data_IF_747211222260
#
_entry.id   IF_747211222260
#
_cell.length_a   1.000
_cell.length_b   1.000
_cell.length_c   1.000
_cell.angle_alpha   90.00
_cell.angle_beta   90.00
_cell.angle_gamma   90.00
#
_symmetry.space_group_name_H-M   'P 1'
#
loop_
_entity.id
_entity.type
_entity.pdbx_description
1 polymer ?
#
# COMPACT_ATOMS: atom_id res chain seq x y z
N UNK A 1 -17.77 13.68 -8.46
CA UNK A 1 -17.64 15.36 -8.78
C UNK A 1 -17.09 14.85 -7.04
N UNK A 2 -16.37 15.49 -6.87
CA UNK A 2 -15.29 15.19 -5.26
C UNK A 2 -16.22 15.53 -4.07
N UNK A 3 -16.18 14.90 -3.38
CA UNK A 3 -17.01 15.25 -2.50
C UNK A 3 -16.19 15.65 -1.47
N UNK A 4 -15.28 16.43 -1.53
CA UNK A 4 -14.36 17.07 -0.79
C UNK A 4 -14.56 18.61 -0.61
N UNK A 5 -15.02 19.27 0.57
CA UNK A 5 -15.07 20.36 0.65
C UNK A 5 -13.48 21.61 0.68
N UNK A 6 -12.47 21.04 -0.30
CA UNK A 6 -11.53 21.77 -0.73
C UNK A 6 -11.98 23.26 -1.11
N UNK A 7 -11.38 24.36 -0.24
CA UNK A 7 -11.16 25.21 -1.19
C UNK A 7 -10.59 25.63 -1.76
N UNK A 8 -8.78 25.47 -2.10
CA UNK A 8 -7.74 25.60 -3.09
C UNK A 8 -7.78 24.23 -3.29
N UNK A 9 -7.14 24.15 -4.73
CA UNK A 9 -6.40 23.28 -5.43
C UNK A 9 -5.04 23.80 -5.80
N UNK A 10 -4.21 22.92 -5.67
CA UNK A 10 -2.40 23.40 -5.99
C UNK A 10 -2.32 22.43 -7.25
N UNK A 11 -1.64 22.86 -8.51
CA UNK A 11 -1.72 21.77 -9.28
C UNK A 11 -0.42 22.60 -10.41
N UNK A 12 0.09 21.39 -11.02
CA UNK A 12 1.01 21.71 -12.16
C UNK A 12 0.95 22.71 -13.38
N UNK A 13 1.54 22.95 -14.00
CA UNK A 13 1.07 23.71 -15.57
C UNK A 13 0.13 23.31 -16.36
N UNK A 14 0.38 21.72 -16.32
CA UNK A 14 -0.03 20.48 -17.48
C UNK A 14 -1.27 20.23 -17.00
N UNK A 15 -1.91 20.85 -15.87
CA UNK A 15 -3.17 20.34 -15.22
C UNK A 15 -3.87 21.42 -15.01
N UNK A 16 -3.44 22.66 -14.95
CA UNK A 16 -3.98 24.09 -14.99
C UNK A 16 -5.06 24.37 -15.41
N UNK A 17 -5.69 24.35 -16.77
CA UNK A 17 -6.42 24.54 -17.10
C UNK A 17 -7.58 23.96 -16.92
N UNK A 18 -7.48 22.35 -16.77
CA UNK A 18 -8.81 21.25 -16.05
C UNK A 18 -9.13 21.83 -14.77
N UNK A 19 -8.07 22.18 -14.20
CA UNK A 19 -8.10 22.61 -12.65
C UNK A 19 -9.15 23.54 -12.42
N UNK A 20 -8.54 24.82 -13.15
CA UNK A 20 -9.20 26.22 -13.44
C UNK A 20 -10.57 25.65 -13.56
N UNK A 21 -11.11 25.34 -14.71
CA UNK A 21 -12.14 24.55 -15.25
C UNK A 21 -13.44 24.38 -14.26
N UNK A 22 -12.96 23.53 -12.66
CA UNK A 22 -13.69 23.42 -12.23
C UNK A 22 -14.33 24.45 -11.20
N UNK A 23 -13.35 25.38 -11.39
CA UNK A 23 -13.94 26.99 -10.47
C UNK A 23 -15.24 27.52 -10.90
N UNK A 24 -16.12 26.99 -10.23
CA UNK A 24 -17.64 27.69 -10.33
C UNK A 24 -18.27 26.73 -10.65
N UNK A 25 -17.81 25.54 -10.91
CA UNK A 25 -18.39 24.21 -10.79
C UNK A 25 -18.87 23.55 -9.39
N UNK A 26 -17.47 23.08 -8.87
CA UNK A 26 -17.50 22.94 -7.65
C UNK A 26 -17.49 23.75 -6.36
N UNK A 27 -18.71 24.16 -6.30
CA UNK A 27 -18.96 25.13 -5.32
C UNK A 27 -17.98 25.67 -3.43
N UNK A 28 -17.51 24.48 -3.27
CA UNK A 28 -16.07 24.99 -2.34
C UNK A 28 -15.05 25.56 -2.96
N UNK A 29 -14.41 25.07 -4.38
CA UNK A 29 -13.04 25.73 -4.56
C UNK A 29 -12.96 26.94 -5.36
N UNK A 30 -12.26 27.53 -4.59
CA UNK A 30 -12.46 29.16 -4.06
C UNK A 30 -11.43 29.60 -5.33
N UNK A 31 -9.93 28.70 -5.18
CA UNK A 31 -8.98 29.55 -5.83
C UNK A 31 -8.10 28.11 -6.29
N UNK A 32 -7.40 28.14 -7.33
CA UNK A 32 -6.45 27.25 -7.51
C UNK A 32 -4.75 28.13 -7.57
N UNK A 33 -3.95 27.19 -7.44
CA UNK A 33 -2.55 28.11 -7.47
C UNK A 33 -2.24 27.42 -8.19
N UNK A 34 -1.16 27.62 -9.10
CA UNK A 34 -0.38 27.02 -10.22
C UNK A 34 1.10 26.81 -9.54
N UNK A 35 1.90 25.58 -9.24
CA UNK A 35 2.80 25.50 -9.15
C UNK A 35 4.15 24.70 -9.92
N UNK A 36 5.15 25.07 -10.39
CA UNK A 36 5.75 26.10 -9.77
C UNK A 36 5.07 27.78 -10.81
N UNK A 37 5.08 28.65 -10.21
CA UNK A 37 4.42 30.04 -10.55
C UNK A 37 4.36 31.00 -9.72
N UNK A 38 4.23 32.07 -10.11
CA UNK A 38 4.60 33.57 -9.31
C UNK A 38 3.30 33.74 -8.22
N UNK A 39 2.60 32.78 -8.23
CA UNK A 39 1.44 32.91 -7.09
C UNK A 39 1.99 31.77 -6.10
N UNK A 40 2.34 31.15 -6.61
CA UNK A 40 3.62 29.98 -4.91
C UNK A 40 4.51 30.66 -4.99
N UNK A 41 5.44 30.98 -5.31
CA UNK A 41 6.52 31.60 -5.44
C UNK A 41 6.50 32.45 -4.41
N UNK A 42 5.08 33.83 -4.41
CA UNK A 42 4.87 34.60 -3.01
C UNK A 42 4.56 33.81 -1.98
N UNK A 43 3.72 33.38 -2.20
CA UNK A 43 3.56 32.16 -0.96
C UNK A 43 4.25 31.36 -0.31
N UNK A 44 5.23 31.01 -0.97
CA UNK A 44 6.59 30.25 -0.20
C UNK A 44 7.25 30.98 0.16
N UNK A 45 7.67 32.67 -0.16
CA UNK A 45 8.46 33.67 0.29
C UNK A 45 7.76 34.08 0.81
N UNK A 46 6.24 33.52 1.50
CA UNK A 46 5.95 34.81 2.75
C UNK A 46 6.68 34.33 3.98
N UNK A 47 6.30 35.50 4.83
CA UNK A 47 6.76 34.65 6.42
C UNK A 47 5.89 34.24 6.97
N UNK A 48 6.53 32.96 8.14
CA UNK A 48 5.77 32.13 8.19
C UNK A 48 4.39 32.24 9.27
N UNK A 49 3.37 31.49 8.75
CA UNK A 49 2.38 31.63 10.15
C UNK A 49 2.70 31.13 11.33
N UNK A 50 1.85 31.46 12.25
CA UNK A 50 2.35 30.85 13.66
C UNK A 50 1.39 29.41 13.91
N UNK A 51 1.99 28.26 14.26
CA UNK A 51 1.23 26.69 14.49
C UNK A 51 -0.21 26.89 14.93
N UNK A 52 -1.16 26.35 14.31
CA UNK A 52 -2.53 26.45 14.91
C UNK A 52 -2.23 24.77 15.36
N UNK A 53 -3.11 25.35 16.80
CA UNK A 53 -3.23 24.25 17.66
C UNK A 53 -4.25 23.33 17.36
N UNK A 54 -4.74 22.39 16.98
CA UNK A 54 -5.20 21.32 16.69
C UNK A 54 -5.71 20.16 17.74
N UNK A 55 -6.91 19.53 17.78
CA UNK A 55 -6.91 18.70 18.57
C UNK A 55 -6.62 17.34 17.53
N UNK A 56 -6.04 15.88 18.44
CA UNK A 56 -5.86 15.07 17.56
C UNK A 56 -6.50 14.24 16.63
N UNK A 57 -7.78 14.23 16.93
CA UNK A 57 -8.97 13.41 16.66
C UNK A 57 -9.71 14.70 14.93
N UNK A 58 -8.97 16.14 15.09
CA UNK A 58 -9.11 16.86 13.07
C UNK A 58 -8.70 15.96 12.64
N UNK A 59 -9.33 15.87 11.49
CA UNK A 59 -8.75 15.32 10.30
C UNK A 59 -7.60 15.55 9.36
N UNK A 60 -6.69 15.34 9.06
CA UNK A 60 -4.73 16.10 8.75
C UNK A 60 -4.69 15.49 7.33
N UNK A 61 -5.50 14.28 6.64
CA UNK A 61 -5.16 13.64 5.51
C UNK A 61 -6.34 13.54 4.28
N UNK A 62 -6.93 13.48 3.82
CA UNK A 62 -8.08 13.07 2.47
C UNK A 62 -7.39 11.69 1.71
N UNK A 63 -7.16 10.85 2.35
CA UNK A 63 -6.77 9.21 1.64
C UNK A 63 -7.72 8.52 0.57
N UNK A 64 -7.50 9.26 -1.15
CA UNK A 64 -8.81 8.66 -1.90
C UNK A 64 -8.33 7.12 -2.42
N UNK A 65 -9.21 6.17 -1.83
CA UNK A 65 -8.77 5.01 -1.98
C UNK A 65 -10.05 4.47 -3.65
N UNK A 66 -9.67 3.47 -4.47
CA UNK A 66 -10.53 3.31 -5.49
C UNK A 66 -11.73 1.97 -5.38
N UNK A 67 -12.46 3.08 -4.12
CA UNK A 67 -13.43 2.56 -3.95
C UNK A 67 -14.03 0.81 -4.54
N UNK A 68 -14.50 -0.08 -4.21
CA UNK A 68 -15.41 -1.31 -4.50
C UNK A 68 -16.32 -0.86 -5.72
N UNK A 69 -17.08 0.06 -5.25
CA UNK A 69 -18.24 0.65 -5.70
C UNK A 69 -17.58 1.57 -7.37
N UNK A 70 -16.80 1.56 -7.59
CA UNK A 70 -16.28 2.40 -8.68
C UNK A 70 -16.03 3.97 -8.54
N UNK A 71 -16.80 4.74 -7.17
CA UNK A 71 -16.22 5.89 -6.89
C UNK A 71 -15.32 5.73 -6.10
N UNK A 72 -14.49 6.90 -5.99
CA UNK A 72 -13.37 7.00 -5.10
C UNK A 72 -13.91 7.26 -3.98
N UNK A 73 -13.30 6.60 -2.57
CA UNK A 73 -13.40 6.76 -1.21
C UNK A 73 -12.38 7.69 -0.84
N UNK A 74 -12.64 9.06 0.17
CA UNK A 74 -11.78 9.30 0.76
C UNK A 74 -11.79 9.22 2.50
N UNK A 75 -10.54 8.15 2.54
CA UNK A 75 -10.63 7.84 3.99
C UNK A 75 -10.15 9.13 4.99
N UNK A 76 -10.29 9.25 5.73
CA UNK A 76 -10.21 10.66 6.45
C UNK A 76 -9.00 10.04 7.63
N UNK A 77 -7.73 10.67 7.21
CA UNK A 77 -6.90 10.43 8.66
C UNK A 77 -6.77 11.29 9.37
N UNK A 78 -6.80 11.26 10.24
CA UNK A 78 -6.83 12.06 11.97
C UNK A 78 -5.10 12.63 12.19
N UNK A 79 -5.10 13.29 12.88
CA UNK A 79 -2.97 13.25 13.52
C UNK A 79 -3.23 12.48 14.17
N UNK A 80 -4.06 11.93 14.95
CA UNK A 80 -3.94 10.34 16.19
C UNK A 80 -3.89 9.46 15.01
N UNK A 81 -3.93 8.80 14.03
CA UNK A 81 -3.69 7.69 12.99
C UNK A 81 -2.22 8.02 12.27
N UNK A 82 -2.03 9.47 11.73
CA UNK A 82 -0.73 10.13 11.16
C UNK A 82 0.63 9.67 12.17
N UNK A 83 -0.19 10.04 13.79
CA UNK A 83 0.76 9.97 14.55
C UNK A 83 1.27 8.65 15.02
N UNK A 84 0.08 7.69 14.88
CA UNK A 84 -0.04 6.40 15.34
C UNK A 84 1.16 5.27 14.33
N UNK A 85 1.05 5.42 13.05
CA UNK A 85 1.85 4.96 11.94
C UNK A 85 3.26 5.24 12.06
N UNK A 86 3.14 6.83 12.58
CA UNK A 86 4.75 7.33 12.67
C UNK A 86 5.02 6.50 13.90
N UNK A 87 4.49 6.61 14.86
CA UNK A 87 5.46 5.67 16.01
C UNK A 87 5.46 3.88 15.71
N UNK A 88 4.34 3.56 14.96
CA UNK A 88 4.80 2.47 14.67
C UNK A 88 5.84 1.77 13.35
N UNK A 89 5.92 2.78 12.47
CA UNK A 89 7.32 2.77 12.10
C UNK A 89 8.71 2.97 12.39
N UNK A 90 8.87 3.70 13.80
CA UNK A 90 10.10 3.63 14.68
C UNK A 90 10.02 2.35 15.37
N UNK A 91 8.60 1.88 15.58
CA UNK A 91 8.84 0.57 16.29
C UNK A 91 9.22 -0.64 14.97
N UNK A 92 8.90 -0.89 14.46
CA UNK A 92 8.74 -2.02 13.36
C UNK A 92 9.55 -1.72 11.97
N UNK A 93 10.09 -1.15 11.52
CA UNK A 93 10.39 -0.77 10.30
C UNK A 93 11.58 -0.36 10.32
N UNK A 94 11.88 0.94 10.73
CA UNK A 94 13.48 1.62 10.87
C UNK A 94 13.59 2.58 11.69
N UNK A 95 14.89 2.45 11.98
CA UNK A 95 15.30 3.86 13.06
C UNK A 95 15.70 4.82 11.83
N UNK A 96 15.32 6.03 12.14
CA UNK A 96 15.63 6.96 11.26
C UNK A 96 16.68 8.15 11.73
N UNK A 97 17.74 8.84 11.17
CA UNK A 97 18.55 9.43 11.81
C UNK A 97 18.29 10.60 11.08
N UNK A 98 18.55 11.97 11.59
CA UNK A 98 19.02 12.94 10.79
C UNK A 98 19.74 13.33 9.69
N UNK A 99 20.74 12.57 9.41
CA UNK A 99 21.52 12.22 8.11
C UNK A 99 20.80 11.47 7.02
N UNK A 100 19.88 11.04 7.58
CA UNK A 100 19.45 9.73 6.42
C UNK A 100 18.44 10.64 5.57
N UNK A 101 17.85 10.16 4.54
CA UNK A 101 17.07 10.37 3.30
C UNK A 101 15.58 9.84 3.17
N UNK A 102 14.95 10.17 2.53
CA UNK A 102 13.81 9.93 2.13
C UNK A 102 13.62 9.67 0.87
N UNK A 103 13.39 8.84 -0.11
CA UNK A 103 13.30 9.08 -1.88
C UNK A 103 12.01 8.58 -1.95
N UNK A 104 11.26 9.52 -2.51
CA UNK A 104 9.55 9.71 -2.92
C UNK A 104 9.70 9.14 -4.71
N UNK A 105 10.27 7.91 -4.57
CA UNK A 105 10.50 6.84 -5.99
C UNK A 105 9.14 6.36 -6.37
N UNK A 106 8.34 6.61 -5.46
CA UNK A 106 6.33 6.23 -6.02
C UNK A 106 6.09 7.94 -5.27
N UNK A 107 4.27 8.07 -5.33
CA UNK A 107 3.48 8.89 -5.88
C UNK A 107 3.20 9.08 -4.44
N UNK A 108 3.95 10.85 -4.26
CA UNK A 108 3.48 11.23 -2.54
C UNK A 108 2.15 10.97 -2.18
N UNK A 109 0.93 11.16 -3.42
CA UNK A 109 -0.57 11.06 -2.85
C UNK A 109 -0.40 10.20 -2.16
N UNK A 110 0.19 8.63 -2.10
CA UNK A 110 0.02 7.47 -1.69
C UNK A 110 1.28 7.08 -1.02
N UNK A 111 1.32 5.49 -0.38
CA UNK A 111 2.46 4.88 0.79
C UNK A 111 3.78 5.76 0.77
N UNK A 112 4.56 6.18 -0.40
CA UNK A 112 5.69 7.31 -0.52
C UNK A 112 5.65 8.54 0.34
N UNK A 113 4.45 9.14 0.05
CA UNK A 113 3.90 10.31 1.42
C UNK A 113 3.84 10.18 2.33
N UNK A 114 3.32 9.04 2.64
CA UNK A 114 2.73 8.67 3.81
C UNK A 114 4.40 8.26 4.74
N UNK A 115 5.32 7.48 3.88
CA UNK A 115 6.58 6.97 5.02
C UNK A 115 7.24 8.96 4.93
N UNK A 116 7.14 9.85 4.06
CA UNK A 116 7.72 10.83 4.61
C UNK A 116 7.85 11.36 5.69
N UNK A 117 6.15 11.77 6.43
CA UNK A 117 6.11 11.62 8.04
C UNK A 117 6.91 11.43 8.83
N UNK A 118 7.51 10.38 8.90
CA UNK A 118 8.87 10.00 10.43
C UNK A 118 9.79 10.48 9.32
N UNK A 119 10.14 10.11 8.47
CA UNK A 119 11.52 11.40 7.75
C UNK A 119 11.45 12.31 8.58
N UNK A 120 10.67 13.34 8.54
CA UNK A 120 10.06 14.89 8.62
C UNK A 120 9.84 14.81 10.17
N UNK A 121 9.70 14.10 10.89
CA UNK A 121 9.51 13.96 12.40
C UNK A 121 10.85 13.84 13.20
N UNK A 122 12.13 13.23 12.30
CA UNK A 122 13.79 13.16 12.62
C UNK A 122 14.22 13.62 12.05
N UNK A 123 13.62 14.84 11.55
CA UNK A 123 14.84 15.85 10.36
C UNK A 123 15.39 15.50 9.16
N UNK A 124 15.14 13.92 8.91
CA UNK A 124 15.99 13.53 7.70
C UNK A 124 15.38 14.81 6.30
N UNK A 125 16.17 13.90 5.22
CA UNK A 125 15.87 14.83 4.04
C UNK A 125 14.54 14.19 3.15
N UNK A 126 13.47 15.07 2.35
CA UNK A 126 12.83 14.36 2.00
C UNK A 126 13.47 14.88 -0.11
N UNK A 127 13.90 13.80 -0.77
CA UNK A 127 14.16 13.78 -1.74
C UNK A 127 13.15 13.54 -2.83
N UNK A 128 13.08 14.13 -3.85
CA UNK A 128 12.14 14.02 -4.97
C UNK A 128 12.99 14.10 -5.91
N UNK A 129 12.86 12.84 -7.21
CA UNK A 129 13.50 12.64 -7.85
C UNK A 129 12.63 13.88 -9.34
N UNK A 130 13.86 13.92 -10.35
CA UNK A 130 13.13 14.87 -11.67
C UNK A 130 12.61 14.23 -12.23
N UNK A 131 12.74 12.76 -12.82
CA UNK A 131 11.65 12.05 -13.36
C UNK A 131 9.98 12.10 -12.69
N UNK A 132 10.40 12.45 -11.79
CA UNK A 132 8.94 11.94 -10.85
C UNK A 132 8.54 10.69 -10.55
N UNK A 133 9.20 9.95 -10.37
CA UNK A 133 9.26 8.45 -9.92
C UNK A 133 10.20 7.49 -10.46
N UNK A 134 10.36 6.26 -10.53
CA UNK A 134 11.02 4.91 -10.43
C UNK A 134 11.86 4.66 -11.69
N UNK A 135 13.11 6.12 -12.15
CA UNK A 135 13.85 5.50 -13.23
C UNK A 135 15.06 4.96 -12.34
N UNK A 136 15.27 3.95 -12.84
CA UNK A 136 16.37 3.10 -12.23
C UNK A 136 18.16 3.91 -12.19
N UNK A 137 17.64 4.39 -13.17
CA UNK A 137 18.96 5.12 -13.54
C UNK A 137 19.41 6.73 -12.70
N UNK A 138 18.51 7.28 -12.67
CA UNK A 138 18.12 8.21 -11.78
C UNK A 138 18.20 8.02 -10.39
N UNK A 139 17.73 6.88 -9.75
CA UNK A 139 17.65 6.37 -8.58
C UNK A 139 19.24 5.90 -8.14
N UNK A 140 20.02 5.12 -9.15
CA UNK A 140 20.72 4.89 -8.96
C UNK A 140 22.37 6.28 -8.38
N UNK A 141 21.66 7.09 -9.35
CA UNK A 141 22.25 8.58 -9.27
C UNK A 141 22.18 9.27 -7.84
N UNK A 142 21.01 8.92 -6.96
CA UNK A 142 20.57 9.57 -6.06
C UNK A 142 21.00 9.20 -5.02
N UNK A 143 21.32 7.73 -5.11
CA UNK A 143 21.88 6.70 -3.92
C UNK A 143 23.74 7.11 -3.88
N UNK A 144 23.70 7.89 -5.00
CA UNK A 144 25.51 8.18 -4.28
C UNK A 144 25.49 9.30 -3.52
N UNK A 145 24.82 10.38 -3.98
CA UNK A 145 24.47 11.78 -3.58
C UNK A 145 23.81 11.64 -2.37
N UNK A 146 22.83 11.09 -1.79
CA UNK A 146 22.24 11.30 -0.04
C UNK A 146 22.85 10.17 0.27
N UNK A 147 22.87 10.12 1.85
CA UNK A 147 23.27 8.81 2.95
C UNK A 147 21.49 8.40 3.18
N UNK A 148 21.95 6.97 4.20
CA UNK A 148 20.52 6.37 4.39
C UNK A 148 19.32 6.39 3.69
N UNK A 149 19.40 6.47 2.80
CA UNK A 149 17.97 6.72 1.69
C UNK A 149 17.44 4.99 1.90
N UNK A 150 16.08 5.98 2.42
CA UNK A 150 15.22 5.02 2.49
C UNK A 150 14.21 5.26 1.26
N UNK A 151 12.99 4.39 0.61
CA UNK A 151 12.28 4.81 -0.08
C UNK A 151 10.75 3.90 -0.32
N UNK A 152 10.11 3.90 -0.58
CA UNK A 152 8.73 3.03 -0.48
C UNK A 152 8.83 2.47 -2.37
N UNK A 153 8.28 1.21 -2.09
CA UNK A 153 7.91 0.95 -3.25
C UNK A 153 6.81 -0.16 -3.81
N UNK A 154 6.31 -0.17 -4.85
CA UNK A 154 4.99 -1.29 -5.04
C UNK A 154 6.36 -2.74 -5.77
N UNK A 155 5.97 -3.97 -5.13
CA UNK A 155 6.57 -5.01 -5.59
C UNK A 155 7.00 -4.86 -6.75
N UNK A 156 6.27 -4.71 -7.95
CA UNK A 156 6.51 -4.31 -9.39
C UNK A 156 7.78 -3.46 -9.66
N UNK A 157 7.88 -2.22 -9.07
CA UNK A 157 8.76 -1.75 -9.05
C UNK A 157 10.19 -2.16 -8.11
N UNK A 158 10.37 -3.07 -6.88
CA UNK A 158 10.87 -4.27 -6.59
C UNK A 158 11.63 -4.66 -7.73
N UNK A 159 10.68 -5.28 -8.54
CA UNK A 159 11.29 -6.43 -9.45
C UNK A 159 11.87 -5.93 -10.68
N UNK A 160 11.36 -4.70 -10.95
CA UNK A 160 12.13 -3.92 -12.26
C UNK A 160 13.54 -3.29 -11.33
N UNK A 161 13.58 -2.90 -10.46
CA UNK A 161 14.81 -1.77 -9.96
C UNK A 161 15.59 -3.36 -9.96
N UNK A 162 15.34 -4.35 -9.54
CA UNK A 162 16.08 -5.46 -8.91
C UNK A 162 16.98 -5.96 -10.75
N UNK A 163 15.74 -6.25 -11.70
CA UNK A 163 16.46 -6.30 -12.77
C UNK A 163 17.18 -5.21 -13.66
N UNK A 164 17.36 -3.97 -13.17
CA UNK A 164 17.43 -2.72 -14.53
C UNK A 164 19.25 -2.67 -13.60
N UNK A 165 19.95 -2.93 -14.94
CA UNK A 165 21.64 -2.60 -15.03
C UNK A 165 22.34 -1.73 -14.43
N UNK A 166 21.98 -0.86 -14.34
CA UNK A 166 21.62 1.20 -13.70
C UNK A 166 21.79 0.88 -12.55
N UNK A 167 20.97 0.41 -11.47
CA UNK A 167 20.93 -0.60 -9.68
C UNK A 167 21.77 -1.34 -9.93
N UNK A 168 21.54 -2.50 -10.46
CA UNK A 168 22.86 -3.70 -9.89
C UNK A 168 23.98 -3.36 -10.14
N UNK A 169 24.44 -2.57 -11.04
CA UNK A 169 25.54 -2.25 -11.06
C UNK A 169 26.39 -1.05 -10.14
N UNK A 170 25.53 -0.60 -9.43
CA UNK A 170 25.48 0.93 -8.97
C UNK A 170 26.22 0.39 -7.56
N UNK A 171 26.95 1.18 -6.55
CA UNK A 171 26.71 1.86 -5.06
C UNK A 171 25.97 1.42 -4.47
N UNK A 172 25.09 0.34 -3.80
CA UNK A 172 23.87 0.41 -3.05
C UNK A 172 24.51 0.84 -1.54
N UNK A 173 25.90 1.27 -1.05
CA UNK A 173 25.94 1.42 0.13
C UNK A 173 25.11 2.95 1.24
N UNK A 174 24.66 3.53 -0.06
CA UNK A 174 23.64 4.73 0.79
C UNK A 174 22.43 3.71 0.89
N UNK A 175 21.44 2.74 0.50
CA UNK A 175 20.94 2.35 0.18
C UNK A 175 20.39 1.93 1.72
N UNK A 176 19.36 2.22 2.49
CA UNK A 176 18.80 2.06 3.96
C UNK A 176 17.89 0.60 4.31
N UNK A 177 16.94 0.99 3.21
CA UNK A 177 15.41 0.46 3.44
C UNK A 177 14.83 0.40 2.12
N UNK A 178 14.51 -0.45 1.82
CA UNK A 178 13.11 -0.43 0.47
C UNK A 178 12.23 -1.21 1.33
N UNK A 179 11.27 -0.40 1.43
CA UNK A 179 9.91 -0.72 2.12
C UNK A 179 9.01 -0.73 0.94
N UNK A 180 8.23 -1.96 0.47
CA UNK A 180 7.58 -2.54 -0.28
C UNK A 180 6.40 -3.57 0.35
N UNK A 181 5.33 -3.10 -0.23
CA UNK A 181 3.86 -3.18 -0.05
C UNK A 181 2.51 -2.80 -1.60
N UNK A 182 1.17 -2.68 -1.13
CA UNK A 182 -0.02 -2.02 -1.66
C UNK A 182 -0.41 -3.15 -2.79
N UNK A 183 0.68 -4.50 -3.39
CA UNK A 183 0.36 -5.67 -4.01
C UNK A 183 0.99 -6.65 -3.32
N UNK A 184 0.50 -7.81 -4.15
CA UNK A 184 1.03 -9.42 -3.81
C UNK A 184 3.00 -9.41 -4.26
N UNK A 185 3.74 -9.92 -3.59
CA UNK A 185 5.33 -10.19 -3.70
C UNK A 185 5.22 -11.46 -3.42
N UNK A 186 5.84 -11.92 -5.05
CA UNK A 186 6.03 -13.20 -5.01
C UNK A 186 7.56 -14.07 -4.53
N UNK A 187 7.18 -15.00 -3.84
CA UNK A 187 8.86 -15.61 -3.22
C UNK A 187 9.97 -15.52 -4.15
N UNK A 188 9.18 -15.75 -5.85
CA UNK A 188 10.70 -15.91 -6.58
C UNK A 188 11.35 -14.58 -6.74
N UNK A 189 10.48 -13.37 -7.06
CA UNK A 189 10.69 -11.53 -7.15
C UNK A 189 11.31 -11.58 -5.71
N UNK A 190 10.45 -11.75 -5.08
CA UNK A 190 11.48 -11.36 -3.56
C UNK A 190 12.88 -11.72 -3.57
N UNK A 191 13.10 -13.34 -3.49
CA UNK A 191 14.82 -14.16 -3.57
C UNK A 191 16.05 -13.12 -4.70
N UNK A 192 14.98 -13.07 -5.95
CA UNK A 192 15.98 -11.88 -7.07
C UNK A 192 16.00 -10.26 -5.80
N UNK A 193 15.13 -9.80 -5.35
CA UNK A 193 15.30 -8.53 -4.99
C UNK A 193 16.35 -8.85 -4.07
N UNK A 194 16.15 -9.73 -2.86
CA UNK A 194 17.08 -9.79 -1.88
C UNK A 194 18.43 -10.05 -2.46
N UNK A 195 18.68 -11.01 -3.72
CA UNK A 195 20.03 -11.23 -4.20
C UNK A 195 20.46 -9.71 -4.40
N UNK A 196 19.86 -9.05 -4.82
CA UNK A 196 20.69 -7.59 -5.64
C UNK A 196 20.66 -6.75 -3.96
N UNK A 197 19.66 -6.63 -3.55
CA UNK A 197 19.58 -5.18 -2.23
C UNK A 197 19.88 -5.97 -0.82
N UNK A 198 19.89 -7.00 -0.73
CA UNK A 198 20.72 -7.71 0.80
C UNK A 198 19.37 -7.56 1.32
N UNK A 199 20.10 -7.23 2.53
CA UNK A 199 18.75 -7.37 4.00
C UNK A 199 18.52 -6.10 4.07
N UNK A 200 17.97 -5.17 3.20
CA UNK A 200 17.58 -4.21 3.30
C UNK A 200 15.97 -3.68 2.53
N UNK A 201 15.36 -4.69 2.75
CA UNK A 201 13.70 -5.14 2.44
C UNK A 201 13.32 -5.12 3.79
N UNK A 202 12.04 -4.39 3.64
CA UNK A 202 10.83 -4.67 4.84
C UNK A 202 9.58 -4.59 4.06
N UNK A 203 8.71 -5.70 4.54
CA UNK A 203 7.65 -5.73 3.74
C UNK A 203 6.35 -4.72 4.68
N UNK A 204 4.93 -3.98 3.94
CA UNK A 204 4.49 -3.27 4.88
C UNK A 204 2.88 -4.40 4.16
N UNK A 205 1.94 -4.65 5.22
CA UNK A 205 0.42 -4.78 4.47
C UNK A 205 0.29 -3.59 5.34
N UNK A 206 -0.88 -2.90 4.60
CA UNK A 206 -2.37 -2.20 5.08
C UNK A 206 -3.46 -1.46 3.77
N UNK A 207 -4.03 -0.60 4.02
CA UNK A 207 -4.71 0.22 3.45
C UNK A 207 -4.54 1.48 3.79
N UNK A 208 -5.41 2.42 2.36
CA UNK A 208 -5.34 3.55 2.99
C UNK A 208 -6.15 4.14 4.39
N UNK A 209 -7.16 3.51 4.71
CA UNK A 209 -7.97 3.08 5.61
C UNK A 209 -7.00 3.14 7.19
N UNK A 210 -5.86 2.61 6.93
CA UNK A 210 -4.65 2.45 7.92
C UNK A 210 -3.25 3.20 7.74
N UNK A 211 -3.84 3.53 7.45
CA UNK A 211 -2.36 4.41 6.08
C UNK A 211 -0.92 3.57 6.48
N UNK A 212 -1.32 2.41 5.69
CA UNK A 212 -0.29 1.63 5.59
C UNK A 212 0.30 0.93 6.50
N UNK A 213 -0.42 0.85 7.85
CA UNK A 213 -0.21 -0.12 9.08
C UNK A 213 -1.17 -0.88 9.11
N UNK A 214 -0.57 -2.34 9.23
CA UNK A 214 -1.50 -3.32 9.45
C UNK A 214 -0.70 -4.89 10.28
N UNK A 215 0.42 -4.90 9.15
CA UNK A 215 0.70 -6.09 9.84
C UNK A 215 3.06 -5.73 8.84
N UNK A 216 3.24 -6.40 9.19
CA UNK A 216 5.03 -5.95 8.42
C UNK A 216 5.80 -7.28 8.84
N UNK A 217 6.64 -7.02 7.82
CA UNK A 217 7.79 -8.24 7.79
C UNK A 217 9.04 -7.59 7.85
N UNK A 218 10.16 -7.44 9.15
CA UNK A 218 11.07 -6.77 9.31
C UNK A 218 12.21 -6.96 8.17
N UNK A 219 13.24 -6.12 8.34
CA UNK A 219 14.72 -6.67 7.43
C UNK A 219 15.42 -7.77 8.09
N UNK A 220 15.84 -7.81 9.24
CA UNK A 220 15.98 -8.96 10.15
C UNK A 220 15.49 -10.24 9.64
N UNK A 221 13.78 -10.40 9.79
CA UNK A 221 13.24 -11.02 9.22
C UNK A 221 13.13 -12.08 7.89
N UNK A 222 13.89 -10.62 6.83
CA UNK A 222 14.05 -11.50 5.10
C UNK A 222 15.59 -11.86 5.23
N UNK A 223 16.64 -11.25 6.28
CA UNK A 223 17.63 -11.93 6.15
C UNK A 223 17.95 -13.24 6.95
N UNK A 224 17.17 -13.46 8.06
CA UNK A 224 17.14 -14.81 8.52
C UNK A 224 16.83 -16.14 7.81
N UNK A 225 17.45 -16.64 6.43
CA UNK A 225 17.19 -17.90 5.83
C UNK A 225 18.01 -18.77 6.48
N UNK A 226 18.29 -18.26 7.53
CA UNK A 226 18.81 -19.88 8.22
C UNK A 226 17.72 -20.73 8.57
N UNK A 227 16.55 -20.01 8.74
CA UNK A 227 14.85 -20.38 10.20
C UNK A 227 14.78 -21.46 8.62
N UNK A 228 14.29 -22.78 8.89
CA UNK A 228 13.30 -23.81 8.25
C UNK A 228 11.89 -23.47 7.72
N UNK A 229 11.01 -22.52 8.38
CA UNK A 229 10.43 -21.69 7.75
C UNK A 229 10.34 -20.21 7.13
N UNK A 230 11.30 -19.82 6.79
CA UNK A 230 11.82 -18.37 5.75
C UNK A 230 10.57 -18.29 5.01
N UNK A 231 10.68 -19.64 4.46
CA UNK A 231 9.86 -19.83 2.45
C UNK A 231 8.73 -19.36 3.40
N UNK A 232 8.13 -19.84 3.90
CA UNK A 232 6.81 -19.58 4.93
C UNK A 232 6.13 -18.29 5.27
N UNK A 233 7.69 -18.02 6.03
CA UNK A 233 6.95 -16.69 6.10
C UNK A 233 7.18 -15.03 5.25
N UNK A 234 8.27 -15.10 4.06
CA UNK A 234 8.33 -14.80 3.34
C UNK A 234 7.09 -14.67 2.22
N UNK A 235 6.03 -15.42 2.23
CA UNK A 235 4.80 -15.81 1.20
C UNK A 235 3.78 -15.58 2.44
N UNK A 236 4.18 -14.59 3.60
CA UNK A 236 2.93 -13.75 4.90
C UNK A 236 3.33 -12.64 4.71
N UNK A 237 2.72 -11.59 4.77
CA UNK A 237 2.48 -10.43 5.00
C UNK A 237 2.86 -9.91 6.05
N UNK A 238 3.21 -10.81 7.00
CA UNK A 238 3.95 -10.48 8.28
C UNK A 238 3.20 -10.79 9.77
N UNK A 239 3.46 -9.68 10.65
CA UNK A 239 3.17 -10.07 12.45
C UNK A 239 2.06 -8.86 12.21
N UNK A 240 1.87 -8.77 13.19
CA UNK A 240 0.76 -7.30 13.54
C UNK A 240 1.32 -6.27 13.83
N UNK A 241 1.28 -4.85 13.40
CA UNK A 241 2.24 -3.63 13.69
C UNK A 241 2.16 -3.29 15.53
N UNK A 242 3.10 -2.08 16.00
CA UNK A 242 2.98 -2.05 17.30
C UNK A 242 2.02 -1.36 17.54
N UNK A 243 0.95 -1.54 18.65
CA UNK A 243 -0.29 -1.11 18.67
C UNK A 243 -1.35 -1.18 17.88
N UNK A 244 -1.70 -2.57 17.03
CA UNK A 244 -2.51 -2.52 15.96
C UNK A 244 -3.00 -4.06 16.78
N UNK A 245 -4.14 -4.23 16.60
CA UNK A 245 -5.10 -5.37 17.30
C UNK A 245 -5.45 -5.93 15.52
N UNK A 246 -5.13 -7.37 15.15
CA UNK A 246 -5.36 -7.94 13.67
C UNK A 246 -6.31 -9.32 13.93
N UNK A 247 -7.43 -9.19 13.65
CA UNK A 247 -8.21 -10.90 13.51
C UNK A 247 -8.72 -11.19 12.66
N UNK A 248 -8.94 -12.80 12.54
CA UNK A 248 -9.25 -13.07 11.05
C UNK A 248 -10.86 -14.07 11.93
N UNK A 249 -12.02 -13.47 10.86
CA UNK A 249 -13.26 -13.42 11.04
C UNK A 249 -14.09 -14.38 10.33
N UNK A 250 -14.93 -14.87 10.49
CA UNK A 250 -16.39 -15.44 9.87
C UNK A 250 -17.09 -14.62 9.61
N UNK A 251 -18.53 -14.71 8.28
CA UNK A 251 -19.54 -14.49 8.32
C UNK A 251 -20.49 -12.93 9.19
N UNK A 252 -19.85 -14.13 10.70
CA UNK A 252 -20.74 -13.44 11.19
C UNK A 252 -20.11 -12.51 12.66
N UNK A 253 -18.73 -12.12 12.21
CA UNK A 253 -17.15 -11.27 12.66
C UNK A 253 -17.28 -12.09 14.26
N UNK A 254 -17.32 -13.93 14.20
CA UNK A 254 -16.54 -14.26 14.93
C UNK A 254 -15.26 -14.73 14.82
N UNK A 255 -14.47 -14.64 15.40
CA UNK A 255 -13.04 -14.84 15.59
C UNK A 255 -12.34 -16.63 15.29
N UNK A 256 -11.74 -16.45 14.25
CA UNK A 256 -11.53 -17.96 13.52
C UNK A 256 -10.16 -18.55 14.14
N UNK A 257 -10.50 -19.89 14.45
CA UNK A 257 -9.11 -20.49 14.93
C UNK A 257 -8.17 -20.31 14.21
N UNK A 258 -6.87 -20.64 14.39
CA UNK A 258 -5.50 -20.26 13.53
C UNK A 258 -5.23 -21.44 12.03
N UNK A 259 -5.26 -21.14 11.34
CA UNK A 259 -5.12 -21.65 9.97
C UNK A 259 -6.31 -22.00 8.82
N UNK A 260 -7.46 -21.14 9.69
CA UNK A 260 -8.68 -21.32 9.05
C UNK A 260 -8.57 -19.49 8.45
N UNK A 261 -9.20 -19.68 7.00
CA UNK A 261 -9.43 -18.79 6.49
C UNK A 261 -10.69 -17.63 6.45
N UNK A 262 -10.59 -16.47 7.16
CA UNK A 262 -11.79 -15.40 6.84
C UNK A 262 -11.48 -14.30 6.50
N UNK A 263 -12.25 -13.12 7.23
CA UNK A 263 -11.97 -11.57 6.57
C UNK A 263 -10.92 -11.05 7.65
N UNK A 264 -10.15 -10.17 7.44
CA UNK A 264 -8.62 -9.29 8.07
C UNK A 264 -9.90 -8.76 8.55
N UNK A 265 -9.96 -8.40 9.99
CA UNK A 265 -10.09 -6.76 10.55
C UNK A 265 -9.32 -6.48 11.91
N UNK A 266 -9.67 -5.10 11.56
CA UNK A 266 -8.47 -3.90 12.24
C UNK A 266 -8.70 -3.21 13.41
N UNK A 267 -8.31 -3.25 14.34
CA UNK A 267 -8.31 -2.45 15.12
C UNK A 267 -7.65 -1.56 16.00
N UNK A 268 -7.41 -0.43 16.03
CA UNK A 268 -6.02 0.40 16.66
C UNK A 268 -5.92 2.34 16.29
N UNK A 269 -5.36 2.88 16.81
CA UNK A 269 -5.11 4.53 16.76
C UNK A 269 -4.97 5.02 15.44
N UNK A 270 -4.52 3.59 14.46
CA UNK A 270 -4.01 3.86 13.11
C UNK A 270 -5.93 3.56 12.17
N UNK A 271 -6.66 3.27 12.47
CA UNK A 271 -7.45 2.91 11.84
C UNK A 271 -8.72 4.10 12.02
N UNK A 272 -8.80 4.54 10.44
CA UNK A 272 -9.35 6.29 10.14
C UNK A 272 -11.00 6.34 10.96
N UNK A 273 -11.50 7.25 11.13
CA UNK A 273 -12.91 7.63 11.49
C UNK A 273 -13.71 7.17 10.96
N UNK A 274 -13.45 6.98 9.54
CA UNK A 274 -14.71 6.89 8.51
C UNK A 274 -14.11 7.58 7.33
N UNK A 275 -14.75 7.38 6.19
CA UNK A 275 -14.83 8.16 4.60
C UNK A 275 -15.73 8.97 5.41
N UNK A 276 -14.99 10.14 4.01
CA UNK A 276 -15.46 11.67 4.21
C UNK A 276 -16.69 12.07 3.26
N UNK A 277 -17.95 12.26 4.03
CA UNK A 277 -19.31 12.36 3.82
C UNK A 277 -19.71 11.05 3.69
N UNK A 278 -19.32 10.15 3.69
CA UNK A 278 -19.70 8.79 3.43
C UNK A 278 -20.50 7.88 4.76
N UNK A 279 -21.44 8.38 5.70
CA UNK A 279 -21.59 7.82 6.69
C UNK A 279 -21.92 6.05 6.69
N UNK A 280 -22.62 5.75 5.68
CA UNK A 280 -23.33 4.69 5.35
C UNK A 280 -21.90 3.78 4.90
N UNK A 281 -21.57 3.96 4.15
CA UNK A 281 -20.01 3.35 3.87
C UNK A 281 -18.86 3.06 5.10
N UNK A 282 -19.05 4.41 5.84
CA UNK A 282 -18.01 4.14 6.89
C UNK A 282 -18.91 3.22 8.19
N UNK A 283 -20.18 3.26 8.29
CA UNK A 283 -20.89 2.54 8.98
C UNK A 283 -20.64 0.79 9.00
N UNK A 284 -20.62 0.39 7.28
CA UNK A 284 -20.45 -0.86 7.03
C UNK A 284 -19.22 -1.49 6.94
N UNK A 285 -18.23 -0.17 7.10
CA UNK A 285 -16.73 -0.56 7.14
C UNK A 285 -15.68 -0.71 8.12
N UNK A 286 -16.97 0.31 9.52
CA UNK A 286 -16.32 -0.12 10.50
C UNK A 286 -17.34 -0.97 11.61
N UNK A 287 -17.88 -1.57 11.10
CA UNK A 287 -18.64 -2.13 12.17
C UNK A 287 -18.18 -2.91 13.19
N UNK A 288 -18.83 -3.18 13.93
CA UNK A 288 -18.67 -3.96 15.49
C UNK A 288 -17.60 -3.77 15.97
N UNK A 289 -16.97 -1.93 15.46
CA UNK A 289 -15.63 -1.26 16.18
C UNK A 289 -14.45 -1.82 15.50
N UNK A 290 -14.58 -2.65 14.31
CA UNK A 290 -13.45 -3.35 13.52
C UNK A 290 -13.66 -2.74 12.34
N UNK A 291 -12.11 -2.64 11.73
CA UNK A 291 -11.92 -1.74 10.08
C UNK A 291 -12.26 -3.83 9.46
N UNK A 292 -12.98 -3.47 8.58
CA UNK A 292 -13.53 -4.58 8.00
C UNK A 292 -12.44 -4.33 6.45
N UNK A 293 -11.44 -4.98 6.06
CA UNK A 293 -10.39 -4.42 5.01
C UNK A 293 -11.33 -5.41 3.78
N UNK A 294 -11.72 -6.32 3.83
CA UNK A 294 -12.26 -6.97 2.52
C UNK A 294 -11.35 -8.12 2.52
N UNK A 295 -10.41 -8.14 3.09
CA UNK A 295 -8.70 -9.20 2.40
C UNK A 295 -9.46 -10.42 3.06
N UNK A 296 -9.20 -11.45 2.57
CA UNK A 296 -9.09 -12.46 2.94
C UNK A 296 -7.59 -13.44 3.02
N UNK A 297 -7.72 -13.70 4.14
CA UNK A 297 -6.26 -14.82 5.20
C UNK A 297 -6.21 -15.51 6.18
N UNK A 298 -5.76 -15.94 6.65
CA UNK A 298 -5.33 -16.99 7.62
C UNK A 298 -3.76 -16.48 8.90
N UNK A 299 -4.45 -16.65 9.72
CA UNK A 299 -3.00 -16.81 10.57
C UNK A 299 -2.18 -18.16 10.70
N UNK A 300 -1.04 -18.03 10.85
CA UNK A 300 -0.28 -19.49 10.98
C UNK A 300 -0.16 -19.69 13.17
N UNK A 301 0.56 -20.77 13.51
CA UNK A 301 0.75 -20.67 14.60
C UNK A 301 1.93 -19.95 15.61
N UNK A 302 2.58 -19.16 14.65
CA UNK A 302 3.74 -18.09 15.39
C UNK A 302 3.40 -17.19 14.74
N UNK A 303 1.95 -16.35 14.64
CA UNK A 303 0.86 -15.75 14.34
C UNK A 303 1.73 -14.72 12.90
N UNK A 304 1.68 -15.35 11.68
CA UNK A 304 1.96 -14.53 10.63
C UNK A 304 0.90 -14.65 9.71
N UNK A 305 0.35 -13.49 9.38
CA UNK A 305 -0.60 -13.37 8.43
C UNK A 305 -0.33 -13.46 7.54
N UNK A 306 -1.46 -14.75 6.45
CA UNK A 306 -1.34 -14.99 5.28
C UNK A 306 -2.24 -14.46 4.64
N UNK A 307 -2.15 -13.75 3.36
CA UNK A 307 -3.38 -12.97 2.55
C UNK A 307 -3.68 -14.19 1.07
N UNK A 308 -4.80 -14.19 1.11
CA UNK A 308 -5.21 -15.35 0.06
C UNK A 308 -5.63 -14.38 -1.00
N UNK A 309 -6.77 -13.68 -0.99
CA UNK A 309 -7.09 -12.80 -1.82
C UNK A 309 -8.21 -12.16 -1.39
N UNK A 310 -8.95 -11.18 -2.11
CA UNK A 310 -9.94 -10.24 -1.77
C UNK A 310 -11.24 -11.04 -1.71
N UNK A 311 -11.72 -10.65 -0.93
CA UNK A 311 -13.37 -11.15 -0.98
C UNK A 311 -14.08 -11.07 -2.15
N UNK A 312 -13.91 -10.03 -2.69
CA UNK A 312 -14.37 -9.82 -4.24
C UNK A 312 -13.68 -10.88 -5.17
N UNK A 313 -12.67 -10.52 -5.62
CA UNK A 313 -11.83 -11.57 -6.11
C UNK A 313 -11.70 -13.37 -6.18
N UNK A 314 -12.19 -13.12 -5.12
CA UNK A 314 -12.83 -15.03 -4.98
C UNK A 314 -13.19 -15.55 -6.08
N UNK A 315 -12.79 -16.91 -6.40
CA UNK A 315 -13.79 -17.66 -7.66
C UNK A 315 -14.29 -18.87 -6.98
N UNK A 316 -15.62 -18.54 -6.90
CA UNK A 316 -16.38 -19.80 -6.43
C UNK A 316 -16.65 -20.75 -7.24
N UNK A 317 -16.17 -22.23 -7.83
CA UNK A 317 -16.32 -23.39 -8.50
C UNK A 317 -17.16 -24.53 -7.85
N UNK A 318 -18.39 -25.23 -8.23
CA UNK A 318 -18.77 -26.27 -8.03
C UNK A 318 -18.80 -26.03 -5.88
N UNK A 319 -19.04 -25.07 -5.52
CA UNK A 319 -18.91 -24.67 -4.20
C UNK A 319 -18.07 -24.67 -3.48
N UNK A 320 -16.51 -24.72 -4.12
CA UNK A 320 -14.95 -24.64 -3.71
C UNK A 320 -14.66 -23.01 -3.76
N UNK A 321 -13.88 -22.79 -2.89
CA UNK A 321 -13.09 -21.43 -3.01
C UNK A 321 -12.00 -21.40 -3.59
N UNK A 322 -11.62 -21.02 -4.76
CA UNK A 322 -10.46 -20.95 -5.82
C UNK A 322 -9.47 -19.31 -5.19
N UNK A 323 -8.52 -19.33 -4.69
CA UNK A 323 -7.76 -18.45 -4.45
C UNK A 323 -6.92 -17.90 -5.86
N UNK A 324 -7.15 -16.98 -6.59
CA UNK A 324 -5.75 -17.10 -7.90
C UNK A 324 -4.49 -16.59 -7.51
N UNK A 325 -4.33 -15.85 -6.36
CA UNK A 325 -3.12 -16.07 -5.67
C UNK A 325 -2.43 -17.45 -5.50
N UNK A 326 -3.04 -18.01 -4.96
CA UNK A 326 -2.55 -19.84 -5.07
C UNK A 326 -2.04 -19.99 -6.32
N UNK A 327 -2.87 -20.30 -7.18
CA UNK A 327 -2.58 -20.13 -8.78
C UNK A 327 -1.92 -19.84 -9.68
N UNK A 328 -1.35 -18.45 -9.19
CA UNK A 328 -0.81 -17.41 -9.84
C UNK A 328 0.40 -17.76 -9.17
N UNK A 329 0.84 -17.88 -7.73
CA UNK A 329 2.46 -18.56 -6.81
C UNK A 329 2.99 -19.95 -7.64
N UNK A 330 1.96 -20.43 -7.83
CA UNK A 330 2.61 -22.31 -8.58
C UNK A 330 2.96 -21.77 -10.11
N UNK A 331 2.26 -21.28 -10.59
CA UNK A 331 2.28 -20.63 -12.02
C UNK A 331 4.19 -19.91 -12.16
N UNK A 332 4.23 -19.09 -10.94
CA UNK A 332 5.08 -18.18 -11.38
C UNK A 332 6.85 -18.93 -11.19
N UNK A 333 6.34 -20.07 -10.63
CA UNK A 333 7.62 -20.89 -9.76
C UNK A 333 8.21 -21.72 -11.24
N UNK A 334 7.22 -21.58 -12.60
CA UNK A 334 7.44 -21.70 -13.93
C UNK A 334 9.07 -21.18 -14.64
N UNK A 335 10.51 -21.31 -14.90
CA UNK A 335 11.48 -20.37 -15.61
C UNK A 335 10.46 -19.92 -16.72
N UNK A 336 9.64 -20.15 -17.60
CA UNK A 336 8.95 -19.68 -18.86
C UNK A 336 7.68 -18.46 -18.23
N UNK A 337 7.70 -18.80 -17.47
CA UNK A 337 6.48 -17.93 -16.90
C UNK A 337 6.95 -16.20 -16.41
N UNK A 338 6.76 -15.33 -17.08
CA UNK A 338 7.05 -13.82 -16.72
C UNK A 338 5.89 -12.99 -15.89
N UNK A 339 4.56 -13.39 -16.23
CA UNK A 339 3.55 -12.82 -15.22
C UNK A 339 2.41 -13.67 -15.53
N UNK A 340 1.59 -13.46 -14.85
CA UNK A 340 0.18 -14.73 -14.57
C UNK A 340 -0.40 -13.85 -13.94
N UNK A 341 -1.96 -14.21 -14.26
CA UNK A 341 -3.14 -13.53 -13.90
C UNK A 341 -4.35 -14.34 -14.21
N UNK A 342 -5.02 -14.96 -12.22
CA UNK A 342 -5.74 -15.79 -12.59
C UNK A 342 -7.24 -15.30 -12.73
N UNK A 343 -7.80 -15.81 -13.28
CA UNK A 343 -9.52 -14.95 -13.41
C UNK A 343 -10.41 -15.64 -13.84
N UNK A 344 -11.55 -15.57 -13.04
CA UNK A 344 -12.56 -16.56 -13.17
C UNK A 344 -13.44 -15.94 -14.33
N UNK A 345 -14.34 -16.97 -15.19
CA UNK A 345 -15.09 -16.78 -16.11
C UNK A 345 -16.61 -17.59 -15.94
N UNK A 346 -17.89 -16.69 -16.37
CA UNK A 346 -19.11 -17.23 -16.21
C UNK A 346 -19.12 -18.51 -16.47
N UNK A 347 -19.40 -19.58 -16.08
CA UNK A 347 -20.12 -20.65 -16.53
C UNK A 347 -21.85 -21.13 -16.27
N UNK A 348 -22.81 -21.54 -17.25
CA UNK A 348 -24.03 -21.78 -17.21
C UNK A 348 -24.43 -22.90 -16.58
N UNK A 349 -23.11 -24.11 -16.25
CA UNK A 349 -23.45 -25.07 -15.84
C UNK A 349 -22.99 -25.63 -14.27
N UNK A 350 -22.69 -24.62 -13.68
CA UNK A 350 -21.93 -24.78 -12.24
C UNK A 350 -22.34 -23.57 -11.57
N UNK A 351 -23.63 -23.90 -12.18
CA UNK A 351 -24.44 -22.64 -10.36
C UNK A 351 -24.38 -22.91 -9.35
N UNK A 352 -24.00 -22.15 -8.69
CA UNK A 352 -23.95 -22.05 -6.69
C UNK A 352 -25.44 -22.04 -6.58
N UNK A 353 -26.13 -22.57 -5.68
CA UNK A 353 -27.52 -22.39 -5.31
C UNK A 353 -27.56 -21.72 -3.87
N UNK A 354 -26.79 -21.19 -3.64
CA UNK A 354 -27.05 -20.46 -2.07
C UNK A 354 -26.25 -18.75 -2.40
N UNK A 355 -26.89 -17.96 -2.66
CA UNK A 355 -26.83 -16.38 -2.09
C UNK A 355 -26.20 -15.69 -2.79
N UNK A 356 -26.59 -14.61 -3.86
CA UNK A 356 -26.75 -13.00 -3.91
C UNK A 356 -25.15 -12.85 -4.05
N UNK A 357 -24.39 -13.15 -5.04
CA UNK A 357 -23.66 -12.14 -5.88
C UNK A 357 -23.21 -12.98 -7.21
N UNK A 358 -23.61 -12.84 -8.01
CA UNK A 358 -23.68 -13.49 -9.51
C UNK A 358 -22.17 -13.20 -9.80
N UNK A 359 -21.32 -14.31 -9.81
CA UNK A 359 -20.25 -15.03 -10.77
C UNK A 359 -19.96 -16.65 -10.23
N UNK A 360 -20.41 -17.66 -11.18
CA UNK A 360 -20.06 -18.57 -11.34
C UNK A 360 -19.41 -18.56 -12.08
N UNK A 361 -18.37 -19.38 -12.14
CA UNK A 361 -17.61 -20.28 -12.90
C UNK A 361 -16.96 -20.95 -13.26
N UNK A 362 -16.91 -22.04 -14.59
CA UNK A 362 -15.76 -23.47 -14.56
C UNK A 362 -14.72 -22.82 -14.41
N UNK A 363 -13.78 -24.02 -14.31
CA UNK A 363 -12.75 -23.65 -14.33
C UNK A 363 -12.26 -23.89 -15.74
N UNK A 364 -12.65 -23.06 -17.02
CA UNK A 364 -11.38 -22.95 -17.99
C UNK A 364 -10.48 -22.06 -17.72
N UNK A 365 -9.57 -22.25 -16.84
CA UNK A 365 -8.31 -21.76 -16.80
C UNK A 365 -8.05 -21.33 -18.00
N UNK A 366 -8.51 -19.91 -18.53
CA UNK A 366 -7.93 -19.01 -19.23
C UNK A 366 -6.87 -18.27 -18.98
N UNK A 367 -5.59 -19.19 -18.54
CA UNK A 367 -4.21 -18.78 -18.56
C UNK A 367 -3.95 -17.93 -19.74
N UNK A 368 -4.43 -16.57 -19.57
CA UNK A 368 -3.90 -15.66 -20.75
C UNK A 368 -2.43 -15.97 -20.38
N UNK A 369 -1.90 -16.77 -20.41
CA UNK A 369 -0.42 -16.49 -20.72
C UNK A 369 0.13 -15.74 -21.53
N UNK A 370 0.28 -14.19 -21.32
CA UNK A 370 0.87 -13.02 -21.61
C UNK A 370 2.17 -13.59 -21.65
N UNK A 371 3.13 -14.29 -22.04
CA UNK A 371 4.46 -14.93 -22.49
C UNK A 371 5.40 -13.61 -23.08
N UNK A 372 5.41 -13.00 -22.18
CA UNK A 372 6.91 -12.27 -22.27
C UNK A 372 7.85 -12.97 -22.25
N UNK A 373 8.17 -13.64 -23.79
CA UNK A 373 9.75 -14.61 -23.74
C UNK A 373 10.63 -13.52 -23.44
N UNK A 374 11.57 -13.87 -22.42
CA UNK A 374 12.80 -13.59 -22.05
C UNK A 374 13.68 -13.22 -23.02
#
# INVERSE_FOLDING_TARGET
>A
MCSSDLSVAITDEDHAEDVQALVGQVACLRSVIVAPGPQWERLASSAPVPLVDVEVDAPAWLFYTSGTTGRPKGATLTHRNLLAMTLSYFADIDQIEPSDSVLHAAPLSHGSGLYGLPHVARGAVSVIPHSGGGDGAEIASLLQQWKGVTFFAAPTMVKRLAGDPAVTRSDLSNLKTIIYGGAPMYLADLEEALAVFGPRLAQIYGQGETPMTITGLSKAEHADNSDPHWRDRMQSVGLPRTDVEVRVVDENDVELPVGEIGEVVVRGDVVMPGYWNQPEASAETLRGGWLHTGDMGSFDAEGYLTLRDRSKDLIISGGMNIYPREVEEVLLQHPAVGAVAVVGRPDPEWRSEEHTSELQSHLNLVCRLLLEKK
#
